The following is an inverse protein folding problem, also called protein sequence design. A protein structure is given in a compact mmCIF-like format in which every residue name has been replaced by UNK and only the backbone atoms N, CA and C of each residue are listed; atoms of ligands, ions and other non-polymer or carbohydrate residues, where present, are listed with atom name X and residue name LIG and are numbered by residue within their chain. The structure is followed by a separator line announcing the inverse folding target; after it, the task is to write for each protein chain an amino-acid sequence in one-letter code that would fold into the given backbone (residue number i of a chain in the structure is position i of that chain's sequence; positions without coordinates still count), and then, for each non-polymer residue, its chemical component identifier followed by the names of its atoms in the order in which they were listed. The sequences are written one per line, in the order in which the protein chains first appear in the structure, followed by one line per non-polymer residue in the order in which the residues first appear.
data_IF_683535285108
#
_entry.id   IF_683535285108
#
_cell.length_a   1.000
_cell.length_b   1.000
_cell.length_c   1.000
_cell.angle_alpha   90.00
_cell.angle_beta   90.00
_cell.angle_gamma   90.00
#
_symmetry.space_group_name_H-M   'P 1'
#
loop_
_entity.id
_entity.type
_entity.pdbx_description
1 polymer ?
#
# COMPACT_ATOMS: atom_id res chain seq x y z
N UNK A 1 -9.44 -3.29 -22.01
CA UNK A 1 -9.86 -4.57 -21.91
C UNK A 1 -11.12 -4.60 -21.13
N UNK A 2 -12.29 -5.27 -21.73
CA UNK A 2 -13.64 -4.80 -21.53
C UNK A 2 -13.99 -5.61 -19.78
N UNK A 3 -13.22 -6.61 -19.85
CA UNK A 3 -13.75 -6.89 -18.29
C UNK A 3 -13.27 -5.93 -16.68
N UNK A 4 -12.50 -5.12 -17.29
CA UNK A 4 -12.52 -4.07 -16.14
C UNK A 4 -12.82 -2.27 -15.58
N UNK A 5 -13.43 -2.54 -17.01
CA UNK A 5 -13.94 -1.37 -17.45
C UNK A 5 -14.87 -0.72 -16.56
N UNK A 6 -16.12 -2.32 -15.91
CA UNK A 6 -17.18 -1.78 -15.09
C UNK A 6 -16.30 -0.97 -13.71
N UNK A 7 -15.39 -1.27 -13.13
CA UNK A 7 -15.05 -1.67 -11.81
C UNK A 7 -14.97 0.41 -11.82
N UNK A 8 -14.47 1.08 -12.54
CA UNK A 8 -13.94 2.35 -12.29
C UNK A 8 -12.82 2.92 -11.79
N UNK A 9 -11.46 1.76 -11.95
CA UNK A 9 -10.62 1.67 -11.20
C UNK A 9 -9.59 2.83 -11.54
N UNK A 10 -9.09 3.56 -10.52
CA UNK A 10 -7.87 4.41 -11.37
C UNK A 10 -6.44 3.42 -11.98
N UNK A 11 -5.98 4.57 -12.92
CA UNK A 11 -4.70 3.59 -13.54
C UNK A 11 -3.92 2.82 -12.95
N UNK A 12 -3.32 3.58 -12.15
CA UNK A 12 -2.44 2.60 -11.30
C UNK A 12 -3.03 1.08 -10.55
N UNK A 13 -4.17 1.25 -10.06
CA UNK A 13 -5.23 0.07 -9.84
C UNK A 13 -5.42 -1.35 -10.82
N UNK A 14 -5.73 -0.39 -11.81
CA UNK A 14 -6.12 -1.16 -13.15
C UNK A 14 -4.98 -2.21 -13.89
N UNK A 15 -3.88 -1.64 -13.61
CA UNK A 15 -2.47 -2.08 -14.02
C UNK A 15 -1.91 -3.33 -12.96
N UNK A 16 -2.66 -2.95 -10.99
CA UNK A 16 -2.20 -4.10 -10.36
C UNK A 16 -3.28 -5.37 -10.61
N UNK A 17 -4.78 -4.78 -10.89
CA UNK A 17 -5.24 -6.13 -11.16
C UNK A 17 -5.12 -6.74 -12.09
N UNK A 18 -4.73 -6.04 -13.29
CA UNK A 18 -4.59 -7.07 -14.22
C UNK A 18 -3.54 -7.60 -14.14
N UNK A 19 -2.33 -7.19 -13.73
CA UNK A 19 -0.91 -7.92 -13.86
C UNK A 19 -1.18 -9.25 -12.76
N UNK A 20 -1.94 -9.07 -11.32
CA UNK A 20 -2.69 -10.31 -10.81
C UNK A 20 -3.00 -11.27 -11.82
N UNK A 21 -4.09 -10.85 -12.33
CA UNK A 21 -5.12 -11.46 -12.83
C UNK A 21 -4.08 -12.52 -13.64
N UNK A 22 -3.07 -11.98 -14.33
CA UNK A 22 -2.14 -12.88 -15.53
C UNK A 22 -1.45 -13.40 -14.95
N UNK A 23 -0.78 -13.58 -14.09
CA UNK A 23 0.17 -14.45 -12.82
C UNK A 23 -0.06 -15.95 -12.92
N UNK A 24 0.58 -16.70 -13.46
CA UNK A 24 0.73 -18.37 -13.21
C UNK A 24 0.10 -18.57 -11.62
N UNK A 25 -0.57 -19.49 -11.29
CA UNK A 25 -0.51 -20.03 -9.94
C UNK A 25 0.32 -20.19 -9.44
N UNK A 26 0.43 -19.80 -8.35
CA UNK A 26 1.61 -19.73 -7.30
C UNK A 26 2.86 -18.85 -7.62
N UNK A 27 2.72 -17.61 -8.82
CA UNK A 27 3.83 -17.35 -8.64
C UNK A 27 3.45 -15.71 -8.01
N UNK A 28 4.45 -14.95 -7.78
CA UNK A 28 4.93 -13.89 -7.17
C UNK A 28 4.86 -12.36 -7.71
N UNK A 29 4.41 -11.55 -7.63
CA UNK A 29 4.31 -10.08 -8.06
C UNK A 29 4.74 -9.00 -6.71
N UNK A 30 5.86 -7.82 -7.77
CA UNK A 30 5.93 -7.11 -6.85
C UNK A 30 4.95 -5.71 -7.60
N UNK A 31 4.77 -4.54 -7.11
CA UNK A 31 4.39 -3.55 -7.17
C UNK A 31 4.65 -2.63 -6.89
N UNK A 32 5.29 -1.20 -7.17
CA UNK A 32 5.60 -0.16 -6.74
C UNK A 32 4.30 1.17 -7.06
N UNK A 33 3.41 1.33 -5.96
CA UNK A 33 2.43 1.97 -6.26
C UNK A 33 2.08 3.37 -5.13
N UNK A 34 1.19 4.28 -5.18
CA UNK A 34 1.21 5.36 -4.23
C UNK A 34 0.23 4.92 -2.89
N UNK A 35 0.53 5.23 -1.89
CA UNK A 35 -0.64 4.83 -0.76
C UNK A 35 -1.50 4.47 -0.89
N UNK A 36 -1.93 5.25 -2.08
CA UNK A 36 -3.75 5.66 -1.96
C UNK A 36 -4.24 4.38 -2.58
N UNK A 37 -3.80 3.35 -3.15
CA UNK A 37 -4.26 1.81 -3.55
C UNK A 37 -4.63 1.08 -2.40
N UNK A 38 -3.71 1.16 -0.75
CA UNK A 38 -3.93 0.83 0.36
C UNK A 38 -4.93 1.51 0.96
N UNK A 39 -4.42 2.73 1.20
CA UNK A 39 -5.42 4.05 1.70
C UNK A 39 -6.93 3.92 1.54
N UNK A 40 -7.29 3.82 0.07
CA UNK A 40 -8.30 5.11 -0.53
C UNK A 40 -9.22 4.36 0.51
N UNK A 41 -10.79 4.87 0.80
CA UNK A 41 -11.98 4.11 1.26
C UNK A 41 -12.18 3.23 0.54
N UNK A 42 -12.61 3.36 -1.23
CA UNK A 42 -12.78 2.51 -2.21
C UNK A 42 -12.07 0.97 -1.97
N UNK A 43 -12.45 -0.20 -1.53
CA UNK A 43 -12.03 -1.15 -1.59
C UNK A 43 -12.41 -1.81 -2.71
N UNK A 44 -12.76 -1.10 -3.66
CA UNK A 44 -12.94 -2.59 -4.88
C UNK A 44 -11.63 -3.24 -5.82
N UNK A 45 -10.46 -2.25 -5.69
CA UNK A 45 -8.93 -2.94 -6.71
C UNK A 45 -8.36 -3.80 -5.50
N UNK A 46 -8.64 -3.38 -4.02
CA UNK A 46 -8.25 -4.21 -2.88
C UNK A 46 -8.97 -5.81 -3.55
N UNK A 47 -10.44 -5.99 -3.03
CA UNK A 47 -11.43 -6.72 -3.12
C UNK A 47 -11.00 -7.51 -4.37
N UNK A 48 -10.99 -7.12 -5.58
CA UNK A 48 -10.85 -8.14 -6.62
C UNK A 48 -8.89 -8.66 -6.37
N UNK A 49 -7.88 -8.01 -6.22
CA UNK A 49 -7.32 -8.65 -6.23
C UNK A 49 -6.95 -9.79 -5.45
N UNK A 50 -7.82 -10.10 -4.12
CA UNK A 50 -7.65 -10.75 -3.00
C UNK A 50 -9.11 -11.96 -3.39
N UNK A 51 -9.98 -11.57 -4.95
CA UNK A 51 -10.51 -13.04 -5.40
C UNK A 51 -9.36 -13.65 -5.78
N UNK A 52 -7.94 -13.65 -6.25
CA UNK A 52 -7.23 -14.89 -6.95
C UNK A 52 -5.93 -14.53 -6.34
N UNK A 53 -5.62 -13.75 -5.09
CA UNK A 53 -3.97 -13.73 -4.51
C UNK A 53 -4.20 -13.09 -2.98
N UNK A 54 -3.04 -13.80 -2.46
CA UNK A 54 -3.01 -13.38 -1.34
C UNK A 54 -2.03 -11.90 -1.13
N UNK A 55 -2.14 -11.28 -0.13
CA UNK A 55 -1.00 -9.89 0.21
C UNK A 55 0.49 -10.86 0.79
N UNK A 56 1.22 -10.84 0.40
CA UNK A 56 2.35 -11.88 1.14
C UNK A 56 3.25 -10.39 1.89
N UNK A 57 3.45 -9.19 1.38
CA UNK A 57 3.85 -8.62 2.16
C UNK A 57 3.61 -7.34 1.65
N UNK A 58 4.07 -6.21 2.59
CA UNK A 58 3.72 -5.10 1.74
C UNK A 58 4.76 -3.95 2.63
N UNK A 59 5.52 -2.87 2.12
CA UNK A 59 6.29 -2.14 2.83
C UNK A 59 6.38 -0.71 2.14
N UNK A 60 6.16 0.52 3.35
CA UNK A 60 5.72 1.62 3.18
C UNK A 60 7.09 2.75 3.25
N UNK A 61 7.11 3.45 2.23
CA UNK A 61 8.70 4.16 1.99
C UNK A 61 8.06 5.61 2.24
N UNK A 62 8.90 6.55 2.77
CA UNK A 62 8.67 8.07 3.49
C UNK A 62 8.43 8.54 2.12
N UNK A 63 7.72 10.05 1.92
CA UNK A 63 7.67 10.99 1.02
C UNK A 63 9.16 11.67 0.35
N UNK A 64 9.69 11.61 -0.60
CA UNK A 64 10.49 11.80 -1.00
C UNK A 64 11.54 10.50 -1.87
N UNK A 65 11.15 9.32 -0.99
CA UNK A 65 12.11 8.41 -1.34
C UNK A 65 12.96 8.47 -2.55
N UNK A 66 11.99 8.34 -3.72
CA UNK A 66 11.98 8.61 -5.47
C UNK A 66 12.30 9.98 -5.74
N UNK A 67 12.57 10.66 -4.81
CA UNK A 67 13.09 12.04 -5.63
C UNK A 67 13.75 12.16 -5.98
N UNK A 68 15.35 11.56 -5.74
CA UNK A 68 16.74 10.77 -6.24
C UNK A 68 16.97 10.58 -8.06
N UNK A 69 15.57 9.81 -8.50
CA UNK A 69 15.62 9.07 -9.72
C UNK A 69 14.43 9.46 -10.42
N UNK A 70 13.21 9.81 -9.81
CA UNK A 70 11.91 9.98 -10.37
C UNK A 70 11.11 11.42 -9.94
N UNK A 71 11.40 12.22 -9.01
CA UNK A 71 11.63 13.99 -8.91
C UNK A 71 10.16 14.06 -8.61
N UNK A 72 9.74 12.98 -7.40
CA UNK A 72 8.26 13.05 -7.24
C UNK A 72 8.72 12.82 -5.56
N UNK A 73 7.90 13.42 -4.77
CA UNK A 73 7.70 13.71 -3.32
C UNK A 73 6.02 13.11 -2.64
N UNK A 74 6.01 11.41 -3.28
CA UNK A 74 5.02 10.93 -2.67
C UNK A 74 4.62 10.00 -1.65
N UNK A 75 4.29 9.55 -0.92
CA UNK A 75 4.44 8.30 -0.41
C UNK A 75 4.32 6.92 -1.03
N UNK A 76 4.91 5.99 -0.97
CA UNK A 76 5.33 4.71 -1.56
C UNK A 76 5.02 3.64 -1.36
N UNK A 77 4.18 2.35 -2.12
CA UNK A 77 4.47 1.25 -1.17
C UNK A 77 4.75 0.38 -2.48
N UNK A 78 5.55 -0.50 -1.72
CA UNK A 78 5.73 -1.63 -2.00
C UNK A 78 4.99 -2.95 -1.70
N UNK A 79 4.31 -3.53 -2.72
CA UNK A 79 3.05 -4.69 -2.64
C UNK A 79 3.67 -6.10 -3.32
N UNK A 80 3.86 -6.83 -2.23
CA UNK A 80 4.51 -8.05 -2.78
C UNK A 80 2.83 -8.73 -2.69
N UNK A 81 2.09 -9.77 -3.95
CA UNK A 81 1.18 -10.41 -3.97
C UNK A 81 1.29 -11.63 -5.05
N UNK A 82 1.41 -12.97 -4.29
CA UNK A 82 1.01 -14.38 -4.79
C UNK A 82 -0.25 -14.84 -4.57
N UNK A 83 -0.16 -14.70 -6.27
CA UNK A 83 -1.35 -15.67 -6.79
C UNK A 83 -1.73 -17.03 -6.31
N UNK A 84 -3.13 -17.50 -5.82
CA UNK A 84 -3.58 -18.68 -5.35
C UNK A 84 -3.09 -20.01 -6.58
N UNK A 85 -2.70 -20.90 -5.88
CA UNK A 85 -2.94 -22.02 -6.56
C UNK A 85 -4.55 -22.68 -6.65
N UNK A 86 -5.11 -22.97 -7.64
CA UNK A 86 -6.55 -24.02 -7.53
C UNK A 86 -6.38 -24.83 -6.42
N UNK A 87 -7.70 -24.59 -5.44
CA UNK A 87 -7.98 -25.47 -4.03
C UNK A 87 -7.19 -24.73 -3.01
N UNK A 88 -6.06 -23.96 -2.79
CA UNK A 88 -5.45 -22.98 -2.08
C UNK A 88 -6.88 -22.09 -1.44
N UNK A 89 -7.04 -22.41 -0.06
CA UNK A 89 -7.60 -21.53 0.96
C UNK A 89 -7.45 -20.00 0.36
N UNK A 90 -8.26 -19.15 0.75
CA UNK A 90 -8.31 -17.54 0.80
C UNK A 90 -7.06 -17.22 1.99
N UNK A 91 -6.30 -16.43 1.89
CA UNK A 91 -4.80 -16.22 3.45
C UNK A 91 -5.74 -15.07 3.82
N UNK A 92 -4.94 -14.38 4.39
CA UNK A 92 -5.22 -12.97 5.31
C UNK A 92 -6.12 -12.14 4.49
N UNK A 93 -7.25 -11.38 4.75
CA UNK A 93 -7.93 -10.08 4.38
C UNK A 93 -8.25 -9.05 5.17
N UNK A 94 -7.32 -9.56 6.09
CA UNK A 94 -7.36 -8.10 6.84
C UNK A 94 -7.44 -6.89 6.16
N UNK A 95 -5.96 -6.76 5.24
CA UNK A 95 -5.77 -5.71 4.53
C UNK A 95 -6.34 -5.40 3.24
N UNK A 96 -7.88 -5.67 3.59
CA UNK A 96 -9.14 -5.06 2.47
C UNK A 96 -9.11 -3.77 3.38
N UNK A 97 -9.63 -4.20 4.79
CA UNK A 97 -10.07 -2.69 5.68
C UNK A 97 -8.89 -1.82 5.88
N UNK A 98 -9.69 -0.78 5.90
CA UNK A 98 -8.73 0.51 6.87
C UNK A 98 -9.09 0.50 8.20
N UNK A 99 -8.16 0.97 8.91
CA UNK A 99 -7.69 0.87 10.71
C UNK A 99 -7.81 2.28 10.92
N UNK A 100 -8.44 2.83 12.22
CA UNK A 100 -8.31 4.37 12.23
C UNK A 100 -7.15 4.22 13.63
N UNK A 101 -6.38 5.36 12.94
CA UNK A 101 -4.96 5.14 13.59
C UNK A 101 -4.83 6.76 14.74
N UNK A 102 -5.80 7.43 13.93
CA UNK A 102 -5.58 8.52 14.62
C UNK A 102 -7.54 9.21 14.53
N UNK A 103 -8.40 9.32 15.76
CA UNK A 103 -9.50 9.81 15.65
C UNK A 103 -9.66 11.47 14.76
N UNK A 104 -10.89 11.54 14.33
CA UNK A 104 -11.00 12.81 14.22
C UNK A 104 -11.13 13.85 15.12
N UNK A 105 -10.07 15.12 15.00
CA UNK A 105 -10.63 16.34 16.14
C UNK A 105 -11.37 17.28 15.30
N UNK A 106 -11.49 18.33 16.11
CA UNK A 106 -12.84 19.42 15.60
C UNK A 106 -12.36 20.16 14.24
N UNK A 107 -10.79 19.96 13.75
CA UNK A 107 -10.70 20.75 12.37
C UNK A 107 -9.72 19.39 11.60
N UNK A 108 -9.47 18.41 12.07
CA UNK A 108 -9.09 16.89 11.63
C UNK A 108 -10.20 16.10 11.25
N UNK A 109 -10.23 15.17 9.86
CA UNK A 109 -10.46 14.00 9.72
C UNK A 109 -9.65 13.10 10.37
N UNK A 110 -10.96 11.78 11.00
CA UNK A 110 -9.95 10.98 11.37
C UNK A 110 -9.29 10.21 10.31
N UNK A 111 -7.32 10.15 10.75
CA UNK A 111 -6.74 9.48 10.09
C UNK A 111 -7.16 8.03 10.15
N UNK A 112 -7.34 7.27 8.55
CA UNK A 112 -7.31 5.96 8.48
C UNK A 112 -6.18 5.43 7.67
N UNK A 113 -5.65 4.49 7.85
CA UNK A 113 -4.39 3.90 6.93
C UNK A 113 -4.84 2.37 7.00
N UNK A 114 -4.29 1.85 5.93
CA UNK A 114 -4.86 0.71 5.58
C UNK A 114 -4.55 -0.74 7.03
N UNK A 115 -5.40 -1.41 7.35
CA UNK A 115 -5.02 -2.49 8.76
C UNK A 115 -3.79 -3.18 8.25
N UNK A 116 -3.29 -3.73 7.03
CA UNK A 116 -1.94 -4.40 6.94
C UNK A 116 -0.68 -3.38 8.00
N UNK A 117 -1.10 -1.81 7.30
CA UNK A 117 -0.01 -1.10 7.84
C UNK A 117 0.22 -1.07 9.37
N UNK A 118 -1.15 -0.68 9.89
CA UNK A 118 -1.48 -0.31 11.21
C UNK A 118 -0.85 -1.16 12.27
N UNK A 119 -1.14 -2.70 11.08
CA UNK A 119 -0.75 -3.60 12.32
C UNK A 119 0.86 -4.73 12.28
N UNK A 120 1.63 -3.36 11.19
CA UNK A 120 2.65 -4.12 10.85
C UNK A 120 3.94 -3.01 10.79
N UNK A 121 3.77 -2.21 12.03
CA UNK A 121 4.36 -0.68 12.31
C UNK A 121 5.88 -1.30 11.66
N UNK A 122 6.94 -1.95 11.89
CA UNK A 122 8.26 -2.19 11.26
C UNK A 122 8.53 -2.95 9.99
N UNK A 123 6.87 -2.54 9.10
CA UNK A 123 7.17 -2.48 7.39
C UNK A 123 6.58 -1.00 6.98
N UNK A 124 6.72 0.08 7.88
CA UNK A 124 6.11 1.47 7.89
C UNK A 124 8.11 2.26 7.65
N UNK A 125 8.34 2.74 6.65
CA UNK A 125 9.34 3.22 6.89
C UNK A 125 9.32 5.13 7.25
N UNK A 126 9.50 5.38 8.43
CA UNK A 126 9.03 6.96 8.52
C UNK A 126 8.32 7.12 10.15
N UNK A 127 7.49 8.28 9.98
CA UNK A 127 6.56 8.76 10.67
C UNK A 127 5.34 9.58 9.93
N UNK A 128 4.28 9.26 10.97
CA UNK A 128 3.25 9.96 10.37
C UNK A 128 3.15 11.34 10.45
N UNK A 129 2.27 12.31 8.95
CA UNK A 129 2.62 13.45 9.12
C UNK A 129 1.47 14.38 8.59
N UNK A 130 1.04 15.21 9.11
CA UNK A 130 0.03 16.02 7.61
C UNK A 130 0.59 16.80 7.44
N UNK A 131 0.52 16.99 5.58
CA UNK A 131 1.23 18.19 5.23
C UNK A 131 0.17 18.63 4.78
N UNK A 132 -0.48 20.36 4.55
CA UNK A 132 -1.47 20.89 3.90
C UNK A 132 -1.17 21.08 2.75
N UNK A 133 -1.63 20.82 1.55
CA UNK A 133 -1.58 20.45 0.54
C UNK A 133 -1.14 22.14 -0.14
N UNK A 134 -1.01 22.34 -1.69
CA UNK A 134 -0.29 23.75 -1.91
C UNK A 134 -2.06 24.83 -2.82
N UNK A 135 -2.76 23.68 -2.60
CA UNK A 135 -3.85 23.86 -3.36
C UNK A 135 -5.67 23.59 -2.85
N UNK A 136 -5.38 23.51 -1.08
CA UNK A 136 -6.44 23.69 -0.34
C UNK A 136 -6.25 23.71 0.70
N UNK A 137 -7.18 23.93 1.91
CA UNK A 137 -7.28 23.95 3.31
C UNK A 137 -7.19 22.53 3.72
N UNK A 138 -7.63 21.41 2.88
CA UNK A 138 -7.37 19.83 3.26
C UNK A 138 -5.95 19.61 4.33
N UNK A 139 -6.09 19.22 5.32
CA UNK A 139 -4.43 18.26 5.39
C UNK A 139 -4.50 17.04 4.62
N UNK A 140 -3.05 17.33 3.99
CA UNK A 140 -2.85 15.15 3.05
C UNK A 140 -2.29 14.65 4.20
N UNK A 141 -2.45 13.55 4.51
CA UNK A 141 -1.69 12.69 5.45
C UNK A 141 -0.44 12.29 4.65
N UNK A 142 0.90 12.24 5.10
CA UNK A 142 1.86 11.63 4.62
C UNK A 142 2.78 10.91 5.72
N UNK A 143 4.12 10.21 5.29
CA UNK A 143 5.10 10.16 6.05
C UNK A 143 6.31 10.87 5.82
N UNK A 144 6.77 11.16 6.97
CA UNK A 144 8.39 11.88 6.70
C UNK A 144 9.40 10.62 6.99
N UNK A 145 10.59 10.59 6.31
CA UNK A 145 11.69 10.22 6.43
C UNK A 145 12.04 10.93 8.29
N UNK A 146 12.36 9.41 8.67
CA UNK A 146 13.16 9.62 10.28
C UNK A 146 14.36 10.02 10.32
N UNK A 147 14.79 11.40 10.63
CA UNK A 147 15.75 11.78 11.11
C UNK A 147 17.01 10.92 11.36
N UNK A 148 18.16 11.03 10.68
CA UNK A 148 19.07 10.47 10.31
C UNK A 148 18.78 8.69 10.15
N UNK A 149 18.01 8.55 9.47
CA UNK A 149 17.50 7.13 9.08
C UNK A 149 18.08 6.29 7.61
N UNK A 150 19.15 5.76 7.99
CA UNK A 150 19.24 5.06 6.57
C UNK A 150 18.29 4.23 5.86
N UNK A 151 17.53 5.00 4.47
CA UNK A 151 16.33 4.14 4.67
C UNK A 151 16.40 2.75 3.59
N UNK A 152 18.06 2.28 3.32
CA UNK A 152 18.23 1.12 2.37
C UNK A 152 18.75 0.03 3.55
N UNK A 153 18.98 0.65 4.87
CA UNK A 153 19.57 -0.21 5.83
C UNK A 153 18.15 -0.76 6.68
N UNK A 154 17.09 0.41 6.52
CA UNK A 154 15.84 0.20 7.05
C UNK A 154 14.47 -0.85 6.31
N UNK A 155 14.68 -0.65 4.98
CA UNK A 155 14.43 -1.84 4.38
C UNK A 155 15.10 -2.70 4.10
N UNK A 156 16.01 -2.99 3.64
CA UNK A 156 16.88 -4.65 4.27
C UNK A 156 16.38 -5.06 5.51
N UNK A 157 16.48 -4.64 6.41
CA UNK A 157 15.98 -4.51 8.03
C UNK A 157 14.40 -5.57 7.98
N UNK A 158 14.16 -4.88 7.29
CA UNK A 158 12.43 -5.31 7.62
C UNK A 158 11.92 -6.45 6.28
N UNK A 159 12.86 -6.25 4.96
CA UNK A 159 12.95 -7.37 4.48
C UNK A 159 13.33 -9.04 5.15
N UNK A 160 14.45 -8.80 6.25
CA UNK A 160 14.57 -9.96 7.20
C UNK A 160 13.65 -10.31 7.97
N UNK A 161 12.18 -9.64 7.86
CA UNK A 161 11.25 -9.93 9.08
C UNK A 161 9.77 -10.32 8.41
N UNK A 162 9.89 -10.95 6.55
CA UNK A 162 9.56 -11.63 6.37
C UNK A 162 9.53 -13.71 6.58
N UNK A 163 8.13 -13.68 7.00
CA UNK A 163 8.55 -15.17 6.98
C UNK A 163 9.02 -15.90 5.88
N UNK A 164 10.13 -16.69 6.26
CA UNK A 164 10.48 -18.01 5.45
C UNK A 164 9.01 -18.93 4.20
N UNK A 165 9.37 -18.84 3.65
CA UNK A 165 8.32 -19.75 2.65
C UNK A 165 8.60 -21.10 2.60
#
# INVERSE_FOLDING_TARGET
DRAYRGLGLRLHDYFIVKAVDRLKPGALAAFVTSHGTMDKADATAREQIAKSADLVAAFRLPEGSFRPGAGTDVVVDILFFRKRKAGEPEGDVAWLDLEETRPAREDEGAIRVNRWFARHPAFVLGTHALRRGIHGPDETYTWLPNDGEDLDAALAAAINLLPEG
#
